data_IF_081971558715
#
_entry.id   IF_081971558715
#
_cell.length_a   1.000
_cell.length_b   1.000
_cell.length_c   1.000
_cell.angle_alpha   90.00
_cell.angle_beta   90.00
_cell.angle_gamma   90.00
#
_symmetry.space_group_name_H-M   'P 1'
#
loop_
_entity.id
_entity.type
_entity.pdbx_description
1 polymer ?
#
# COMPACT_ATOMS: atom_id res chain seq x y z
N UNK A 1 12.55 -38.00 -46.71
CA UNK A 1 11.17 -38.21 -47.18
C UNK A 1 10.00 -38.78 -46.53
N UNK A 2 10.22 -39.28 -45.55
CA UNK A 2 9.45 -39.63 -44.29
C UNK A 2 9.22 -38.03 -43.21
N UNK A 3 9.74 -37.11 -42.90
CA UNK A 3 9.90 -36.23 -42.40
C UNK A 3 8.65 -35.19 -43.44
N UNK A 4 8.19 -35.14 -44.61
CA UNK A 4 7.34 -34.26 -44.96
C UNK A 4 6.20 -35.00 -44.81
N UNK A 5 5.81 -35.68 -44.99
CA UNK A 5 4.87 -37.20 -44.64
C UNK A 5 3.81 -36.96 -43.63
N UNK A 6 4.81 -36.91 -42.49
CA UNK A 6 3.82 -36.39 -41.22
C UNK A 6 2.94 -35.43 -41.24
N UNK A 7 3.04 -34.38 -42.18
CA UNK A 7 2.82 -32.97 -42.33
C UNK A 7 1.50 -33.20 -43.27
N UNK A 8 1.07 -34.44 -43.42
CA UNK A 8 -0.26 -34.56 -44.54
C UNK A 8 -1.18 -35.26 -43.50
N UNK A 9 -1.10 -35.65 -42.41
CA UNK A 9 -2.49 -35.39 -41.05
C UNK A 9 -2.89 -33.97 -41.80
N UNK A 10 -3.92 -33.48 -42.30
CA UNK A 10 -4.77 -32.52 -42.37
C UNK A 10 -4.89 -31.89 -40.93
N UNK A 11 -4.43 -30.37 -40.72
CA UNK A 11 -5.00 -30.08 -39.37
C UNK A 11 -5.99 -30.05 -39.05
N UNK A 12 -6.83 -30.20 -38.13
CA UNK A 12 -8.16 -30.18 -37.62
C UNK A 12 -8.74 -28.70 -38.64
N UNK A 13 -9.50 -28.60 -39.42
CA UNK A 13 -9.70 -27.23 -39.78
C UNK A 13 -9.91 -26.51 -39.49
N UNK A 14 -10.32 -26.73 -37.67
CA UNK A 14 -10.80 -25.49 -36.95
C UNK A 14 -9.41 -24.65 -36.00
N UNK A 15 -8.26 -25.49 -36.35
CA UNK A 15 -7.03 -25.02 -35.76
C UNK A 15 -6.05 -24.81 -36.47
N UNK A 16 -6.10 -24.56 -37.71
CA UNK A 16 -5.39 -23.76 -38.93
C UNK A 16 -5.13 -22.34 -38.75
N UNK A 17 -4.04 -22.19 -38.43
CA UNK A 17 -3.58 -20.86 -38.55
C UNK A 17 -2.92 -20.32 -40.29
N UNK A 18 -2.82 -19.19 -40.14
CA UNK A 18 -2.73 -18.42 -41.20
C UNK A 18 -0.86 -18.86 -41.75
N UNK A 19 0.02 -18.86 -40.77
CA UNK A 19 1.52 -19.06 -41.28
C UNK A 19 1.64 -21.20 -42.35
N UNK A 20 0.43 -21.97 -41.12
CA UNK A 20 0.37 -23.07 -41.93
C UNK A 20 -0.86 -23.19 -43.16
N UNK A 21 -1.62 -22.37 -43.23
CA UNK A 21 -2.30 -22.71 -44.75
C UNK A 21 -1.83 -21.97 -45.98
N UNK A 22 -0.55 -21.29 -45.55
CA UNK A 22 0.08 -20.49 -46.84
C UNK A 22 0.55 -21.74 -47.66
N UNK A 23 0.90 -23.29 -47.25
CA UNK A 23 1.01 -24.20 -47.61
C UNK A 23 0.13 -24.71 -48.47
N UNK A 24 -0.88 -24.80 -48.27
CA UNK A 24 -2.08 -25.69 -48.70
C UNK A 24 -2.99 -24.74 -49.97
N UNK A 25 -2.72 -23.48 -50.08
CA UNK A 25 -2.66 -22.93 -51.73
C UNK A 25 -3.41 -20.98 -51.18
N UNK A 26 -3.59 -20.47 -52.60
CA UNK A 26 -3.86 -19.55 -52.09
C UNK A 26 -5.60 -19.07 -51.77
N UNK A 27 -6.70 -20.06 -51.78
CA UNK A 27 -7.96 -19.79 -51.49
C UNK A 27 -7.85 -19.99 -50.11
N UNK A 28 -7.41 -21.36 -49.79
CA UNK A 28 -7.38 -21.93 -48.10
C UNK A 28 -6.38 -21.01 -47.41
N UNK A 29 -5.58 -19.93 -48.13
CA UNK A 29 -4.44 -19.16 -47.10
C UNK A 29 -5.86 -17.77 -46.43
N UNK A 30 -6.56 -17.63 -48.01
CA UNK A 30 -7.31 -16.16 -47.65
C UNK A 30 -8.70 -16.71 -46.60
N UNK A 31 -8.98 -17.51 -46.92
CA UNK A 31 -10.35 -17.87 -46.31
C UNK A 31 -10.14 -18.31 -44.67
N UNK A 32 -8.37 -18.32 -44.54
CA UNK A 32 -7.59 -18.83 -42.93
C UNK A 32 -7.28 -17.39 -42.33
N UNK A 33 -7.42 -16.12 -43.20
CA UNK A 33 -6.81 -15.18 -42.90
C UNK A 33 -8.22 -14.19 -42.32
N UNK A 34 -9.36 -14.28 -43.43
CA UNK A 34 -10.65 -13.53 -43.11
C UNK A 34 -11.15 -14.64 -41.91
N UNK A 35 -10.95 -15.67 -41.43
CA UNK A 35 -11.63 -15.83 -40.08
C UNK A 35 -10.81 -15.72 -39.08
N UNK A 36 -9.33 -15.76 -38.87
CA UNK A 36 -8.16 -15.24 -38.56
C UNK A 36 -8.72 -13.71 -37.78
N UNK A 37 -8.61 -12.70 -38.29
CA UNK A 37 -9.19 -11.09 -38.52
C UNK A 37 -10.97 -11.30 -37.77
N UNK A 38 -11.26 -11.91 -37.74
CA UNK A 38 -12.32 -11.79 -37.50
C UNK A 38 -12.74 -12.40 -36.06
N UNK A 39 -11.76 -13.25 -35.63
CA UNK A 39 -11.75 -13.81 -34.27
C UNK A 39 -11.07 -12.80 -33.46
N UNK A 40 -9.98 -12.14 -34.10
CA UNK A 40 -9.30 -10.88 -33.67
C UNK A 40 -10.02 -9.90 -33.14
N UNK A 41 -10.83 -9.30 -33.91
CA UNK A 41 -11.65 -8.01 -34.24
C UNK A 41 -12.82 -8.83 -32.53
N UNK A 42 -13.40 -9.92 -32.97
CA UNK A 42 -14.17 -10.25 -32.10
C UNK A 42 -13.52 -10.41 -30.25
N UNK A 43 -12.03 -10.53 -30.37
CA UNK A 43 -11.03 -10.57 -29.15
C UNK A 43 -10.67 -9.12 -28.54
N UNK A 44 -10.42 -7.89 -29.70
CA UNK A 44 -10.11 -6.77 -29.59
C UNK A 44 -11.42 -6.18 -28.87
N UNK A 45 -13.02 -6.68 -29.45
CA UNK A 45 -14.23 -5.89 -29.01
C UNK A 45 -14.32 -6.29 -27.34
N UNK A 46 -14.24 -7.86 -27.18
CA UNK A 46 -14.18 -8.07 -26.10
C UNK A 46 -13.35 -7.76 -24.47
N UNK A 47 -12.01 -7.32 -25.24
CA UNK A 47 -10.72 -6.62 -24.74
C UNK A 47 -11.60 -5.21 -24.28
N UNK A 48 -12.03 -4.60 -25.24
CA UNK A 48 -12.38 -3.38 -25.09
C UNK A 48 -13.46 -3.24 -23.62
N UNK A 49 -14.18 -4.07 -24.08
CA UNK A 49 -15.54 -3.84 -23.35
C UNK A 49 -15.14 -4.12 -21.73
N UNK A 50 -14.16 -5.09 -21.75
CA UNK A 50 -13.61 -5.64 -20.44
C UNK A 50 -12.72 -4.31 -19.70
N UNK A 51 -11.76 -3.50 -20.78
CA UNK A 51 -11.03 -2.26 -20.24
C UNK A 51 -11.51 -1.05 -19.94
N UNK A 52 -12.86 -0.94 -20.84
CA UNK A 52 -13.71 0.17 -20.44
C UNK A 52 -14.33 0.49 -19.10
N UNK A 53 -14.43 -1.05 -18.83
CA UNK A 53 -15.58 -1.54 -17.48
C UNK A 53 -14.58 -1.04 -16.30
N UNK A 54 -13.42 -0.94 -16.27
CA UNK A 54 -13.03 -0.96 -15.55
C UNK A 54 -12.78 0.72 -14.49
N UNK A 55 -12.15 1.49 -15.81
CA UNK A 55 -11.98 2.92 -15.15
C UNK A 55 -13.77 3.88 -15.32
N UNK A 56 -14.40 4.00 -14.07
CA UNK A 56 -15.98 4.40 -14.12
C UNK A 56 -15.16 5.61 -13.35
N UNK A 57 -16.09 6.94 -13.59
CA UNK A 57 -15.87 7.75 -13.54
C UNK A 57 -16.74 7.97 -11.34
N UNK A 58 -17.27 7.42 -11.32
CA UNK A 58 -17.45 6.81 -9.38
C UNK A 58 -16.28 6.44 -9.28
N UNK A 59 -14.97 5.77 -9.60
CA UNK A 59 -13.92 5.23 -9.14
C UNK A 59 -13.35 6.11 -8.88
N UNK A 60 -13.16 7.10 -9.94
CA UNK A 60 -12.56 8.07 -9.91
C UNK A 60 -12.86 9.52 -8.67
N UNK A 61 -14.08 9.85 -8.51
CA UNK A 61 -14.84 10.48 -7.88
C UNK A 61 -14.23 9.93 -6.09
N UNK A 62 -14.45 8.45 -5.93
CA UNK A 62 -14.29 7.84 -4.94
C UNK A 62 -13.03 8.03 -4.26
N UNK A 63 -11.68 7.85 -5.20
CA UNK A 63 -10.46 7.34 -5.10
C UNK A 63 -10.09 9.20 -4.57
N UNK A 64 -10.27 10.51 -5.42
CA UNK A 64 -10.43 11.75 -5.16
C UNK A 64 -10.94 12.73 -3.82
N UNK A 65 -12.04 11.68 -3.44
CA UNK A 65 -12.19 11.85 -2.16
C UNK A 65 -12.26 11.45 -0.81
N UNK A 66 -11.46 10.36 -1.20
CA UNK A 66 -10.52 9.78 -0.35
C UNK A 66 -9.04 10.11 0.03
N UNK A 67 -8.39 11.18 -0.92
CA UNK A 67 -7.34 11.33 -1.58
C UNK A 67 -7.33 12.78 -0.17
N UNK A 68 -8.94 13.39 -0.79
CA UNK A 68 -8.90 14.52 -0.50
C UNK A 68 -8.63 14.54 1.37
N UNK A 69 -9.65 13.49 2.03
CA UNK A 69 -9.82 13.38 3.15
C UNK A 69 -7.81 13.07 4.03
N UNK A 70 -7.39 12.37 3.43
CA UNK A 70 -6.08 11.78 4.23
C UNK A 70 -4.72 12.85 3.54
N UNK A 71 -4.46 13.31 2.42
CA UNK A 71 -3.45 13.85 1.33
C UNK A 71 -3.68 15.48 1.93
N UNK A 72 -4.87 15.97 1.24
CA UNK A 72 -5.17 17.25 0.56
C UNK A 72 -5.89 17.81 2.27
N UNK A 73 -6.55 17.30 2.83
CA UNK A 73 -6.86 18.11 3.94
C UNK A 73 -5.79 18.52 4.97
N UNK A 74 -6.42 19.91 5.54
CA UNK A 74 -5.26 20.21 6.54
C UNK A 74 -5.22 19.83 7.76
N UNK A 75 -4.10 19.53 8.60
CA UNK A 75 -3.97 18.88 10.13
C UNK A 75 -3.40 20.43 11.15
N UNK A 76 -4.32 20.71 12.00
CA UNK A 76 -3.78 21.58 12.70
C UNK A 76 -2.50 21.31 13.44
N UNK A 77 -0.97 22.05 13.11
CA UNK A 77 0.33 22.41 13.83
C UNK A 77 -0.17 22.41 15.36
N UNK A 78 0.92 22.44 16.10
CA UNK A 78 1.33 22.94 17.50
C UNK A 78 1.14 24.66 17.05
N UNK A 79 1.95 25.10 15.78
CA UNK A 79 2.25 26.33 15.47
C UNK A 79 1.26 26.97 14.78
N UNK A 80 -0.15 26.71 15.31
CA UNK A 80 -1.22 27.37 14.50
C UNK A 80 -0.95 27.64 13.29
N UNK A 81 -0.24 26.59 12.64
CA UNK A 81 -0.43 26.67 10.68
C UNK A 81 -1.42 25.39 10.35
N UNK A 82 -1.88 25.38 9.99
CA UNK A 82 -2.53 24.27 8.75
C UNK A 82 -1.85 23.50 8.02
N UNK A 83 -1.25 22.23 8.17
CA UNK A 83 0.13 21.87 7.26
C UNK A 83 -1.25 20.62 6.06
N UNK A 84 -0.15 20.05 5.29
CA UNK A 84 -1.08 19.28 4.39
C UNK A 84 -0.17 17.84 4.96
N UNK A 85 -0.41 16.73 3.83
CA UNK A 85 0.49 15.17 3.99
C UNK A 85 1.89 15.72 3.47
N UNK A 86 1.68 16.66 2.59
CA UNK A 86 2.74 16.97 1.77
C UNK A 86 4.01 17.90 2.39
N UNK A 87 3.50 18.85 3.48
CA UNK A 87 4.33 19.61 4.58
C UNK A 87 4.96 19.00 5.18
N UNK A 88 4.47 17.84 5.49
CA UNK A 88 5.71 17.03 6.74
C UNK A 88 7.02 16.97 6.76
N UNK A 89 7.73 17.79 7.00
CA UNK A 89 9.26 17.70 7.15
C UNK A 89 10.00 17.18 8.60
N UNK A 90 9.05 17.43 9.55
CA UNK A 90 9.92 16.80 10.88
C UNK A 90 9.08 15.80 11.73
N UNK A 91 9.97 14.87 12.68
CA UNK A 91 9.31 13.83 13.47
C UNK A 91 8.21 14.03 14.25
N UNK A 92 8.14 15.53 14.80
CA UNK A 92 6.88 16.19 15.63
C UNK A 92 5.69 16.60 14.70
N UNK A 93 6.18 16.48 13.56
CA UNK A 93 4.70 16.88 12.22
C UNK A 93 3.99 14.96 11.86
N UNK A 94 5.15 14.16 11.80
CA UNK A 94 4.69 12.99 11.88
C UNK A 94 3.19 12.65 13.10
N UNK A 95 3.75 12.68 14.48
CA UNK A 95 2.96 12.40 15.42
C UNK A 95 1.61 13.42 15.63
N UNK A 96 1.74 14.45 14.78
CA UNK A 96 0.59 15.42 14.98
C UNK A 96 -0.47 15.17 13.61
N UNK A 97 0.18 14.09 12.52
CA UNK A 97 -0.75 14.03 11.42
C UNK A 97 -0.76 12.80 11.95
N UNK A 98 -0.50 12.16 12.55
CA UNK A 98 -0.69 10.84 13.19
C UNK A 98 -2.27 10.82 14.17
N UNK A 99 -2.30 11.91 15.29
CA UNK A 99 -2.77 12.77 15.99
C UNK A 99 -4.36 12.57 15.30
N UNK A 100 -4.12 13.24 14.49
CA UNK A 100 -5.37 13.76 12.93
C UNK A 100 -5.52 12.83 12.36
N UNK A 101 -5.21 11.52 12.46
CA UNK A 101 -5.74 10.89 11.04
C UNK A 101 -6.69 9.79 12.47
N UNK A 102 -6.59 9.56 13.75
CA UNK A 102 -7.95 9.60 14.34
C UNK A 102 -9.39 10.44 14.89
N UNK A 103 -8.73 11.89 14.83
CA UNK A 103 -9.47 12.60 14.38
C UNK A 103 -10.28 12.33 13.37
N UNK A 104 -9.64 12.20 12.09
CA UNK A 104 -11.13 12.01 10.85
C UNK A 104 -11.52 10.01 10.81
N UNK A 105 -11.13 9.13 11.72
CA UNK A 105 -11.11 8.18 12.05
C UNK A 105 -12.77 8.27 12.68
N UNK A 106 -12.65 9.69 13.68
CA UNK A 106 -13.87 9.72 15.04
C UNK A 106 -14.90 10.38 14.28
N UNK A 107 -14.36 11.12 13.08
CA UNK A 107 -15.42 12.34 12.73
C UNK A 107 -16.49 11.82 11.57
N UNK A 108 -15.60 10.54 10.85
CA UNK A 108 -15.94 10.21 9.88
C UNK A 108 -16.89 8.71 10.47
N UNK A 109 -16.82 8.39 11.70
CA UNK A 109 -17.65 7.52 11.92
C UNK A 109 -16.74 6.04 11.87
N UNK A 110 -15.60 6.10 11.05
CA UNK A 110 -15.42 4.75 11.08
C UNK A 110 -15.30 3.55 12.48
N UNK A 111 -15.22 4.51 13.49
CA UNK A 111 -15.42 3.56 14.37
C UNK A 111 -16.92 3.72 14.87
N UNK A 112 -16.96 2.43 15.27
CA UNK A 112 -18.86 2.36 15.29
C UNK A 112 -19.39 3.12 16.72
N UNK A 113 -20.31 3.85 16.49
CA UNK A 113 -20.80 4.59 18.11
C UNK A 113 -21.32 3.09 18.63
N UNK A 114 -20.71 3.11 20.03
CA UNK A 114 -21.22 2.04 21.17
C UNK A 114 -22.73 2.73 20.92
N UNK A 115 -23.81 1.82 20.80
CA UNK A 115 -24.81 1.87 21.13
C UNK A 115 -25.78 3.34 21.44
N UNK A 116 -26.77 3.73 20.13
CA UNK A 116 -27.34 4.96 20.21
C UNK A 116 -28.91 4.22 20.76
N UNK A 117 -29.15 4.35 22.40
CA UNK A 117 -29.81 4.04 22.66
C UNK A 117 -31.31 4.28 22.30
N UNK A 118 -32.30 3.43 21.87
CA UNK A 118 -33.75 3.65 20.88
C UNK A 118 -34.18 4.60 20.84
N UNK A 119 -33.90 6.04 21.28
CA UNK A 119 -34.59 7.11 22.05
C UNK A 119 -33.83 7.85 21.51
N UNK A 120 -33.20 8.46 20.81
CA UNK A 120 -32.81 9.58 19.76
C UNK A 120 -32.63 9.33 18.72
N UNK A 121 -33.68 8.87 17.82
CA UNK A 121 -34.05 8.61 16.65
C UNK A 121 -34.83 10.25 16.22
N UNK A 122 -34.23 11.16 16.09
CA UNK A 122 -34.52 12.71 15.34
C UNK A 122 -34.27 12.41 13.94
N UNK A 123 -35.35 12.17 12.92
CA UNK A 123 -35.28 12.05 11.38
C UNK A 123 -34.34 12.97 10.97
N UNK A 124 -34.04 14.10 11.43
CA UNK A 124 -33.33 15.17 10.68
C UNK A 124 -31.14 14.56 11.29
N UNK A 125 -31.18 13.76 11.95
CA UNK A 125 -30.11 13.30 11.67
C UNK A 125 -29.70 12.27 10.61
N UNK A 126 -30.03 11.63 9.85
CA UNK A 126 -30.46 10.75 8.45
C UNK A 126 -29.83 11.26 7.31
N UNK A 127 -28.47 12.57 8.12
CA UNK A 127 -28.19 13.46 6.58
C UNK A 127 -26.33 12.96 6.90
N UNK A 128 -25.94 12.15 7.70
CA UNK A 128 -24.51 11.92 7.78
C UNK A 128 -24.59 10.04 6.83
N UNK A 129 -24.76 11.05 5.68
CA UNK A 129 -24.20 9.73 4.46
C UNK A 129 -23.06 9.18 4.85
N UNK A 130 -22.63 8.29 5.93
CA UNK A 130 -21.32 7.54 6.08
C UNK A 130 -21.31 6.14 4.61
N UNK A 131 -20.99 6.45 3.83
CA UNK A 131 -21.09 4.80 2.39
C UNK A 131 -19.88 4.04 2.79
N UNK A 132 -18.96 4.60 3.46
CA UNK A 132 -18.04 3.62 3.64
C UNK A 132 -17.29 3.20 5.18
N UNK A 133 -17.60 1.91 4.72
CA UNK A 133 -17.09 0.71 6.05
C UNK A 133 -15.62 0.21 5.90
N UNK A 134 -15.17 0.72 7.01
CA UNK A 134 -14.09 0.25 8.04
C UNK A 134 -13.93 -1.36 7.39
N UNK A 135 -12.89 -1.85 6.76
CA UNK A 135 -12.56 -3.38 7.26
C UNK A 135 -11.29 -3.51 7.79
N UNK A 136 -11.71 -4.07 9.01
CA UNK A 136 -10.45 -4.36 10.09
C UNK A 136 -10.13 -3.40 10.88
N UNK A 137 -8.92 -3.13 11.22
CA UNK A 137 -7.99 -2.02 11.69
C UNK A 137 -6.46 -1.64 11.20
N UNK A 138 -6.31 -0.25 11.43
CA UNK A 138 -5.22 0.44 11.08
C UNK A 138 -3.97 -0.25 11.18
N UNK A 139 -3.03 -0.66 10.45
CA UNK A 139 -1.74 -0.86 11.20
C UNK A 139 -0.70 -0.18 11.20
N UNK A 140 0.02 0.23 12.24
CA UNK A 140 1.22 1.12 11.86
C UNK A 140 2.64 0.48 11.83
N UNK A 141 3.35 0.30 11.22
CA UNK A 141 4.34 -0.40 10.65
C UNK A 141 5.86 0.44 10.43
N UNK A 142 6.94 0.11 11.33
CA UNK A 142 8.23 0.98 11.21
C UNK A 142 9.11 0.01 10.75
N UNK A 143 10.27 0.25 10.03
CA UNK A 143 11.41 -0.25 9.85
C UNK A 143 12.75 0.45 10.70
N UNK A 144 14.07 0.00 10.70
CA UNK A 144 14.70 0.46 11.15
C UNK A 144 16.27 0.01 10.73
N UNK A 145 17.46 0.95 11.01
CA UNK A 145 18.74 0.07 10.86
C UNK A 145 19.53 0.55 12.14
N UNK A 146 20.70 -0.44 11.79
CA UNK A 146 21.22 -0.94 13.39
C UNK A 146 22.29 0.52 13.17
N UNK A 147 23.05 0.97 14.41
CA UNK A 147 23.87 1.71 14.54
C UNK A 147 25.20 1.66 14.09
N UNK A 148 25.42 0.73 13.47
CA UNK A 148 27.10 0.99 13.13
C UNK A 148 26.97 0.75 11.64
N UNK A 149 25.67 1.32 10.83
CA UNK A 149 25.64 0.61 9.48
C UNK A 149 26.43 1.61 9.05
N UNK A 150 27.06 2.81 9.01
CA UNK A 150 28.30 3.36 8.04
C UNK A 150 29.42 3.64 8.82
N UNK A 151 30.53 4.25 8.07
CA UNK A 151 32.17 4.52 8.27
C UNK A 151 32.14 5.66 9.25
N UNK A 152 32.48 5.73 9.96
CA UNK A 152 32.29 7.47 10.91
C UNK A 152 34.54 7.23 10.55
N UNK A 153 35.07 8.31 9.97
CA UNK A 153 36.15 8.78 9.52
C UNK A 153 36.93 8.69 11.49
N UNK A 154 38.60 8.55 11.19
CA UNK A 154 39.15 8.25 12.38
C UNK A 154 39.20 9.23 13.03
N UNK A 155 39.50 10.67 12.47
CA UNK A 155 39.19 11.74 13.56
C UNK A 155 38.09 12.35 14.04
N UNK A 156 36.90 11.76 13.41
CA UNK A 156 35.74 12.20 14.10
C UNK A 156 35.25 11.40 15.11
N UNK A 157 35.99 9.95 15.03
CA UNK A 157 35.97 9.71 16.49
C UNK A 157 36.32 9.67 17.87
N UNK A 158 37.85 10.32 17.38
CA UNK A 158 37.90 10.90 18.99
C UNK A 158 37.04 12.44 19.65
N UNK A 159 36.38 12.60 18.86
CA UNK A 159 35.73 14.02 19.45
C UNK A 159 34.53 12.98 19.76
N UNK A 160 33.94 11.78 19.50
CA UNK A 160 32.70 11.59 19.93
C UNK A 160 32.66 10.04 19.89
N UNK A 161 32.96 9.64 21.29
CA UNK A 161 32.95 8.65 21.97
C UNK A 161 31.73 7.82 22.46
N UNK A 162 30.97 8.10 21.68
CA UNK A 162 29.09 7.73 21.58
C UNK A 162 28.82 8.26 20.13
N UNK A 163 29.17 8.15 19.28
CA UNK A 163 28.12 8.29 17.72
C UNK A 163 27.73 7.10 17.41
N UNK A 164 26.65 7.34 17.67
CA UNK A 164 25.55 6.79 16.93
C UNK A 164 25.50 6.72 15.43
N UNK A 165 25.51 6.23 14.18
CA UNK A 165 25.77 6.21 13.12
C UNK A 165 25.02 5.27 11.97
N UNK A 166 23.56 6.03 11.89
CA UNK A 166 22.63 5.00 10.43
C UNK A 166 23.29 5.61 9.43
N UNK A 167 23.52 4.92 8.35
CA UNK A 167 23.72 5.04 7.10
C UNK A 167 22.54 4.39 6.21
N UNK A 168 22.36 4.34 5.21
CA UNK A 168 21.17 4.13 3.99
C UNK A 168 20.22 2.54 4.57
N UNK A 169 19.19 3.01 4.62
CA UNK A 169 18.26 1.39 4.63
C UNK A 169 18.58 0.39 3.27
N UNK A 170 19.13 -0.90 3.81
CA UNK A 170 19.18 -1.84 3.09
C UNK A 170 18.94 -3.18 4.13
N UNK A 171 18.33 -4.10 3.28
CA UNK A 171 17.76 -5.55 3.59
C UNK A 171 19.39 -6.12 4.59
N UNK A 172 20.27 -6.27 4.20
CA UNK A 172 21.70 -6.13 5.30
C UNK A 172 21.91 -5.36 6.53
N UNK A 173 21.56 -4.07 6.24
CA UNK A 173 21.77 -3.33 7.26
C UNK A 173 20.33 -2.71 8.80
N UNK A 174 19.18 -3.77 7.85
CA UNK A 174 17.78 -3.65 8.68
C UNK A 174 18.35 -4.07 10.14
N UNK A 175 17.75 -3.37 11.33
CA UNK A 175 17.81 -3.88 12.51
C UNK A 175 16.37 -4.36 13.10
N UNK A 176 17.06 -6.12 13.38
CA UNK A 176 16.19 -6.72 13.48
C UNK A 176 16.00 -6.86 15.61
N UNK A 177 17.29 -6.00 15.98
CA UNK A 177 16.95 -6.19 18.06
C UNK A 177 15.57 -5.38 18.39
N UNK A 178 15.16 -6.04 19.20
CA UNK A 178 14.29 -5.81 20.21
C UNK A 178 15.03 -3.83 20.91
N UNK A 179 13.70 -3.23 20.88
CA UNK A 179 14.45 -1.86 20.95
C UNK A 179 13.53 -1.37 22.40
N UNK A 180 13.90 -0.16 22.56
CA UNK A 180 12.81 0.84 23.72
C UNK A 180 12.41 -0.33 24.97
N UNK A 181 10.84 -0.69 25.14
CA UNK A 181 10.38 -0.81 25.88
C UNK A 181 10.51 -3.14 26.00
N UNK A 182 10.81 -3.05 24.71
CA UNK A 182 11.03 -4.94 24.42
C UNK A 182 9.85 -5.23 24.75
N UNK A 183 8.73 -4.90 24.68
CA UNK A 183 7.47 -5.38 25.25
C UNK A 183 6.10 -5.64 24.10
N UNK A 184 5.67 -6.83 23.57
CA UNK A 184 5.22 -7.07 21.96
C UNK A 184 5.67 -6.56 21.06
N UNK A 185 4.86 -6.81 20.52
CA UNK A 185 4.74 -6.73 18.21
C UNK A 185 5.73 -5.66 18.03
N UNK A 186 5.25 -3.88 19.24
CA UNK A 186 5.84 -2.90 18.54
C UNK A 186 6.85 -2.80 19.07
N UNK A 187 7.98 -3.12 19.57
CA UNK A 187 9.22 -3.27 20.28
C UNK A 187 10.19 -4.67 19.84
N UNK A 188 9.68 -5.52 19.47
CA UNK A 188 10.36 -7.00 18.98
C UNK A 188 9.77 -7.12 17.41
N UNK A 189 11.10 -7.21 16.64
CA UNK A 189 11.11 -7.28 15.19
C UNK A 189 10.28 -8.70 15.11
N UNK A 190 9.90 -8.48 13.76
CA UNK A 190 8.82 -9.45 13.47
C UNK A 190 8.88 -9.74 12.00
N UNK A 191 9.68 -10.99 11.53
CA UNK A 191 9.88 -11.24 9.95
C UNK A 191 8.33 -11.21 8.84
N UNK A 192 8.49 -11.32 7.42
CA UNK A 192 7.72 -10.81 6.48
C UNK A 192 6.55 -11.84 6.78
N UNK A 193 6.89 -13.51 7.18
CA UNK A 193 6.01 -14.54 7.08
C UNK A 193 5.22 -14.24 8.53
N UNK A 194 5.38 -13.21 9.07
CA UNK A 194 4.55 -13.39 10.42
C UNK A 194 3.55 -11.89 10.12
N UNK A 195 4.37 -11.04 9.97
CA UNK A 195 3.75 -9.76 9.70
C UNK A 195 2.74 -9.77 7.99
N UNK A 196 2.69 -10.72 7.53
CA UNK A 196 2.11 -11.11 6.26
C UNK A 196 2.33 -10.03 5.68
N UNK A 197 3.31 -9.12 5.22
CA UNK A 197 3.00 -8.26 4.40
C UNK A 197 4.24 -8.49 3.38
N UNK A 198 3.91 -7.81 1.95
CA UNK A 198 4.85 -7.73 0.64
C UNK A 198 6.44 -6.56 0.90
N UNK A 199 7.00 -6.65 -0.18
CA UNK A 199 7.71 -6.01 -0.35
C UNK A 199 7.41 -4.56 -0.94
N UNK A 200 7.60 -3.61 -0.06
CA UNK A 200 6.77 -2.46 -0.62
C UNK A 200 8.26 -1.58 -1.34
N UNK A 201 7.74 -1.13 -2.77
CA UNK A 201 8.87 -0.42 -3.41
C UNK A 201 8.46 1.61 -3.09
N UNK A 202 9.64 1.87 -2.53
CA UNK A 202 9.80 3.12 -1.84
C UNK A 202 10.05 4.13 -3.04
N UNK A 203 10.34 5.55 -3.01
CA UNK A 203 10.98 6.69 -3.49
C UNK A 203 12.26 6.15 -3.58
N UNK A 204 12.65 6.21 -2.15
CA UNK A 204 14.45 6.04 -1.76
C UNK A 204 15.14 5.09 -1.90
N UNK A 205 14.00 3.89 -1.23
CA UNK A 205 14.56 2.35 -1.32
C UNK A 205 13.49 1.52 -0.89
N UNK A 206 13.91 0.19 -1.35
CA UNK A 206 12.51 -0.75 -1.31
C UNK A 206 13.16 -1.37 0.13
N UNK A 207 11.74 -1.97 0.54
CA UNK A 207 11.86 -1.88 2.59
C UNK A 207 10.66 -3.53 2.01
N UNK A 208 11.48 -4.09 2.81
CA UNK A 208 10.80 -5.68 2.89
C UNK A 208 9.13 -5.72 3.84
N UNK A 209 8.89 -6.89 3.83
CA UNK A 209 7.91 -6.92 5.01
C UNK A 209 7.82 -7.18 6.18
N UNK A 210 9.07 -7.37 6.32
CA UNK A 210 9.64 -7.12 8.15
C UNK A 210 9.02 -5.99 8.78
N UNK A 211 9.47 -5.84 10.25
CA UNK A 211 9.62 -4.69 10.98
C UNK A 211 9.23 -5.05 12.36
N UNK A 212 8.76 -3.28 12.77
CA UNK A 212 8.48 -3.50 14.18
C UNK A 212 6.60 -3.02 13.92
N UNK A 213 5.67 -3.60 14.38
CA UNK A 213 4.30 -2.73 14.06
C UNK A 213 3.63 -3.04 15.23
N UNK A 214 2.98 -2.40 14.83
CA UNK A 214 1.40 -2.54 16.08
C UNK A 214 -0.15 -2.74 15.13
N UNK A 215 -0.82 -3.12 15.63
CA UNK A 215 -2.40 -2.96 15.56
C UNK A 215 -2.87 -2.08 16.19
N UNK A 216 -3.27 -1.10 15.51
CA UNK A 216 -4.25 -0.11 15.98
C UNK A 216 -5.86 -0.34 16.73
N UNK A 217 -5.93 -0.08 18.00
CA UNK A 217 -7.25 -0.34 19.03
C UNK A 217 -7.95 0.26 17.94
N UNK A 218 -9.70 -0.02 18.67
CA UNK A 218 -10.72 0.34 17.78
C UNK A 218 -11.56 1.67 18.34
N UNK A 219 -10.92 1.99 19.54
CA UNK A 219 -11.19 2.96 20.42
C UNK A 219 -10.13 4.16 19.77
N UNK A 220 -10.93 5.04 19.68
CA UNK A 220 -9.82 6.58 19.38
C UNK A 220 -9.07 7.19 20.96
N UNK A 221 -9.95 6.99 21.89
CA UNK A 221 -9.33 7.24 22.85
C UNK A 221 -7.74 5.92 23.26
N UNK A 222 -8.30 4.95 22.91
CA UNK A 222 -7.27 4.03 22.92
C UNK A 222 -5.91 4.04 22.34
N UNK A 223 -6.48 4.67 20.86
CA UNK A 223 -5.53 4.76 19.79
C UNK A 223 -4.53 6.38 20.53
N UNK A 224 -5.24 7.29 20.86
CA UNK A 224 -4.65 8.67 21.50
C UNK A 224 -3.71 8.36 22.26
N UNK A 225 -4.03 7.19 23.03
CA UNK A 225 -2.99 6.74 24.39
C UNK A 225 -1.99 5.57 24.20
N UNK A 226 -1.96 4.90 22.79
CA UNK A 226 -1.06 4.05 22.58
C UNK A 226 -0.03 5.30 21.24
N UNK A 227 -0.53 6.25 20.87
CA UNK A 227 0.63 7.15 20.05
C UNK A 227 0.88 8.05 21.37
N UNK A 228 0.82 8.51 22.23
CA UNK A 228 1.23 9.03 23.68
C UNK A 228 2.76 8.16 24.03
N UNK A 229 1.95 6.73 24.28
CA UNK A 229 3.17 5.74 24.11
C UNK A 229 4.47 5.79 23.57
N UNK A 230 4.23 5.53 22.36
CA UNK A 230 4.85 5.75 21.58
C UNK A 230 5.53 6.69 21.12
N UNK A 231 5.20 7.96 21.20
CA UNK A 231 6.11 9.08 21.18
C UNK A 231 6.94 9.28 22.30
N UNK A 232 6.30 8.89 23.43
CA UNK A 232 6.96 9.24 24.58
C UNK A 232 8.48 8.12 24.90
N UNK A 233 8.00 7.16 24.14
CA UNK A 233 9.37 5.95 24.28
C UNK A 233 10.36 6.35 22.81
N UNK A 234 10.05 7.30 21.81
CA UNK A 234 11.02 7.60 21.29
C UNK A 234 10.68 6.30 19.70
N UNK A 235 9.42 5.37 19.36
CA UNK A 235 9.33 4.52 18.64
C UNK A 235 9.75 4.82 17.37
N UNK A 236 9.45 6.37 16.90
CA UNK A 236 10.38 7.36 15.87
C UNK A 236 11.55 7.66 15.98
N UNK A 237 12.58 7.17 15.61
CA UNK A 237 13.99 8.18 16.00
C UNK A 237 14.44 8.41 14.83
N UNK A 238 15.94 8.75 14.99
CA UNK A 238 17.37 8.81 14.03
C UNK A 238 17.48 7.77 13.38
N UNK A 239 17.37 6.50 13.48
CA UNK A 239 17.21 5.12 13.14
C UNK A 239 16.46 4.61 12.43
N UNK A 240 15.05 5.25 12.24
CA UNK A 240 13.65 4.87 11.74
C UNK A 240 13.69 5.04 10.25
#
# INVERSE_FOLDING_TARGET
LDYYEEIRKKPIKMLMTREIAQHFGREIYLKTTVKEILIYASFLIVLCLVVLEVPSFDVYMFTSSMANIFVYNGFHSRLEVDLQYKDINTIEHVWEYLDHIIDIFEEDSFFPKAKLTDEDRDETTLTEIHENNLIGLPRLRSVRVKNSSCEIVREMKTQSNNTACFGYFSSTQEDTVAFGKKLGTVWNYSSPDVTGLHTVFGTVGTYGGGGFYVDCPKSGRKFKTLLVVLKRHKWIDRAT
#
